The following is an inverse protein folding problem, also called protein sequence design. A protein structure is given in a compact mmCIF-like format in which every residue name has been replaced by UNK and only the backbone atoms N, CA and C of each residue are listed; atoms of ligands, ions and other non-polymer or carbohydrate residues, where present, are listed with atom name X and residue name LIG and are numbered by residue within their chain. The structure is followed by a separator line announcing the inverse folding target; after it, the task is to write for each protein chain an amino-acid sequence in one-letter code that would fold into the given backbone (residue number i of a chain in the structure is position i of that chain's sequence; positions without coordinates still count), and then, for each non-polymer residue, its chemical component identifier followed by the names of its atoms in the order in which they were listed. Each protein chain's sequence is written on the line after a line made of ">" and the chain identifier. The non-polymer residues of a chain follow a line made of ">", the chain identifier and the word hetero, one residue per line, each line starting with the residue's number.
data_IF_071249768264
#
_entry.id   IF_071249768264
#
_cell.length_a   1.000
_cell.length_b   1.000
_cell.length_c   1.000
_cell.angle_alpha   90.00
_cell.angle_beta   90.00
_cell.angle_gamma   90.00
#
_symmetry.space_group_name_H-M   'P 1'
#
loop_
_entity.id
_entity.type
_entity.pdbx_description
1 polymer ?
#
# COMPACT_ATOMS: atom_id res chain seq x y z
N UNK A 1 0.88 3.12 14.68
CA UNK A 1 1.88 3.40 12.97
C UNK A 1 1.30 5.48 13.41
N UNK A 2 0.36 5.62 14.44
CA UNK A 2 0.47 7.34 14.95
C UNK A 2 1.52 7.85 15.36
N UNK A 3 1.82 6.90 16.46
CA UNK A 3 2.75 7.51 17.42
C UNK A 3 4.38 7.21 16.82
N UNK A 4 4.76 6.65 15.35
CA UNK A 4 6.07 6.34 15.30
C UNK A 4 6.16 7.36 14.19
N UNK A 5 4.91 8.33 13.63
CA UNK A 5 4.68 9.94 13.07
C UNK A 5 4.59 10.93 13.93
N UNK A 6 4.54 11.01 15.44
CA UNK A 6 4.57 11.51 16.30
C UNK A 6 5.84 11.75 16.78
N UNK A 7 6.85 10.60 17.04
CA UNK A 7 7.88 10.36 16.99
C UNK A 7 8.87 10.96 15.79
N UNK A 8 8.51 11.41 15.10
CA UNK A 8 9.14 12.54 13.42
C UNK A 8 9.73 11.57 12.71
N UNK A 9 9.25 10.45 12.03
CA UNK A 9 9.23 9.54 11.22
C UNK A 9 8.36 10.45 10.02
N UNK A 10 9.81 10.48 8.34
CA UNK A 10 9.34 11.18 7.46
C UNK A 10 8.10 10.30 6.89
N UNK A 11 8.23 9.26 7.37
CA UNK A 11 7.17 8.39 6.51
C UNK A 11 7.10 6.81 7.16
N UNK A 12 5.80 6.63 7.45
CA UNK A 12 5.38 4.94 8.14
C UNK A 12 4.94 4.39 7.32
N UNK A 13 5.54 3.58 6.88
CA UNK A 13 4.99 2.36 5.75
C UNK A 13 4.89 0.63 6.80
N UNK A 14 3.81 0.34 7.03
CA UNK A 14 3.64 -1.12 7.25
C UNK A 14 3.93 -2.15 6.48
N UNK A 15 4.12 -3.62 6.91
CA UNK A 15 4.69 -4.00 6.15
C UNK A 15 4.08 -6.18 6.86
N UNK A 16 4.13 -6.63 5.49
CA UNK A 16 3.37 -8.10 6.00
C UNK A 16 1.88 -8.13 5.87
N UNK A 17 1.72 -7.40 5.55
CA UNK A 17 0.34 -7.48 5.37
C UNK A 17 -0.37 -8.21 4.46
N UNK A 18 -1.32 -9.74 4.44
CA UNK A 18 -1.78 -9.94 4.02
C UNK A 18 -2.85 -9.89 2.74
N UNK A 19 -3.50 -8.69 2.97
CA UNK A 19 -4.62 -7.32 2.49
C UNK A 19 -4.07 -6.42 2.19
N UNK A 20 -4.20 -5.87 1.09
CA UNK A 20 -3.92 -4.29 0.71
C UNK A 20 -4.87 -3.72 1.69
N UNK A 21 -4.39 -2.71 2.41
CA UNK A 21 -4.95 -1.86 3.43
C UNK A 21 -4.64 -0.17 3.25
N UNK A 22 -5.52 0.51 3.72
CA UNK A 22 -5.56 1.90 3.67
C UNK A 22 -4.10 2.75 3.75
N UNK A 23 -4.70 3.91 4.07
CA UNK A 23 -3.75 4.85 3.56
C UNK A 23 -3.85 5.77 5.42
N UNK A 24 -3.26 6.81 5.74
CA UNK A 24 -3.16 7.90 6.78
C UNK A 24 -2.79 8.68 6.78
N UNK A 25 -2.54 9.81 7.58
CA UNK A 25 -1.91 10.91 7.76
C UNK A 25 -1.91 11.47 8.87
N UNK A 26 -1.03 11.20 9.62
CA UNK A 26 -0.73 12.12 11.40
C UNK A 26 -0.07 13.17 10.77
N UNK A 27 -0.71 14.65 11.38
CA UNK A 27 -0.14 16.06 10.54
C UNK A 27 0.64 15.36 9.10
N UNK A 28 1.72 15.72 8.70
CA UNK A 28 2.26 15.76 7.53
C UNK A 28 2.82 14.78 7.07
N UNK A 29 2.64 13.95 8.06
CA UNK A 29 3.39 12.00 7.96
C UNK A 29 2.68 11.66 6.79
N UNK A 30 2.51 10.90 6.28
CA UNK A 30 2.04 9.90 5.14
C UNK A 30 2.37 8.53 6.40
N UNK A 31 1.00 7.30 5.87
CA UNK A 31 1.22 6.47 6.59
C UNK A 31 0.38 5.40 5.49
N UNK A 32 1.25 4.48 5.47
CA UNK A 32 0.75 3.29 4.50
C UNK A 32 0.59 2.08 5.53
N UNK A 33 -0.86 1.44 6.00
CA UNK A 33 -1.05 0.66 6.77
C UNK A 33 -0.53 -0.78 6.67
N UNK A 34 -0.33 -1.28 5.10
CA UNK A 34 -0.16 -2.44 4.71
C UNK A 34 0.14 -2.68 3.15
N UNK A 35 1.02 -3.21 2.51
CA UNK A 35 1.21 -2.94 1.50
C UNK A 35 0.07 -4.55 0.64
N UNK A 36 -0.31 -5.44 1.37
CA UNK A 36 -0.55 -6.35 0.92
C UNK A 36 0.44 -7.68 0.64
N UNK A 37 -0.04 -8.48 -0.43
CA UNK A 37 0.66 -9.73 -0.42
C UNK A 37 1.55 -9.90 -1.92
N UNK A 38 2.82 -9.95 -1.97
CA UNK A 38 3.46 -10.05 -3.43
C UNK A 38 3.67 -10.86 -3.62
N UNK A 39 4.41 -12.31 -2.16
CA UNK A 39 5.11 -13.22 -2.85
C UNK A 39 4.51 -14.42 -2.36
N UNK A 40 2.84 -14.48 -1.14
CA UNK A 40 2.54 -15.75 -1.06
C UNK A 40 1.68 -15.81 -1.80
N UNK A 41 1.34 -17.85 -2.26
CA UNK A 41 0.23 -18.50 -2.93
C UNK A 41 -0.90 -18.51 -2.56
N UNK A 42 -1.56 -17.29 -1.77
CA UNK A 42 -3.12 -17.30 -1.56
C UNK A 42 -4.08 -16.78 -2.23
N UNK A 43 -4.64 -17.52 -3.69
CA UNK A 43 -5.31 -17.28 -4.15
C UNK A 43 -6.77 -17.63 -3.91
N UNK A 44 -7.33 -17.78 -2.91
CA UNK A 44 -8.43 -18.30 -2.27
C UNK A 44 -9.60 -17.21 -2.40
N UNK A 45 -9.12 -15.84 -2.33
CA UNK A 45 -9.50 -14.28 -2.10
C UNK A 45 -9.09 -13.34 -2.91
N UNK A 46 -9.75 -12.45 -3.00
CA UNK A 46 -8.98 -11.47 -4.44
C UNK A 46 -7.98 -10.48 -3.32
N UNK A 47 -8.55 -9.98 -2.21
CA UNK A 47 -7.72 -9.12 -1.26
C UNK A 47 -6.35 -10.06 -0.86
N UNK A 48 -6.02 -11.25 -0.62
CA UNK A 48 -5.06 -11.98 -0.67
C UNK A 48 -4.18 -11.91 -1.87
N UNK A 49 -4.25 -11.73 -2.81
CA UNK A 49 -3.81 -11.91 -4.28
C UNK A 49 -3.32 -9.89 -4.41
N UNK A 50 -3.91 -9.14 -4.01
CA UNK A 50 -3.63 -7.81 -4.17
C UNK A 50 -2.02 -7.14 -3.28
N UNK A 51 -1.81 -6.52 -4.56
CA UNK A 51 -0.05 -5.39 -3.70
C UNK A 51 0.04 -4.27 -4.12
N UNK A 52 0.66 -3.62 -3.22
CA UNK A 52 0.95 -2.42 -3.93
C UNK A 52 2.76 -2.80 -3.42
N UNK A 53 3.62 -1.85 -4.53
CA UNK A 53 4.92 -1.74 -4.41
C UNK A 53 5.41 -0.17 -4.19
N UNK A 54 5.32 0.62 -3.27
CA UNK A 54 5.76 1.90 -2.57
C UNK A 54 6.49 2.39 -3.21
N UNK A 55 7.08 3.52 -3.83
CA UNK A 55 8.33 4.29 -4.03
C UNK A 55 8.04 5.92 -3.01
N UNK A 56 8.69 5.95 -2.36
CA UNK A 56 9.00 6.72 -1.72
C UNK A 56 9.79 7.56 -2.53
N UNK A 57 9.92 9.12 -2.71
CA UNK A 57 11.39 10.12 -2.90
C UNK A 57 10.93 10.73 -1.76
N UNK A 58 12.39 11.02 -0.85
CA UNK A 58 12.74 11.77 0.24
C UNK A 58 13.78 12.91 0.17
N UNK A 59 13.36 13.55 0.37
CA UNK A 59 15.12 14.92 0.40
C UNK A 59 14.26 15.77 1.29
N UNK A 60 15.89 16.21 2.01
CA UNK A 60 16.28 17.15 2.98
C UNK A 60 15.18 16.80 4.29
N UNK A 61 15.07 15.17 4.99
CA UNK A 61 13.88 14.95 5.88
C UNK A 61 12.89 14.91 5.36
N UNK A 62 11.98 15.40 4.22
CA UNK A 62 10.89 15.66 3.99
C UNK A 62 10.49 14.62 2.97
N UNK A 63 9.27 14.27 3.03
CA UNK A 63 8.66 13.06 1.96
C UNK A 63 7.87 14.29 0.90
N UNK A 64 8.65 14.01 -0.79
CA UNK A 64 8.20 14.80 -1.93
C UNK A 64 7.28 13.66 -2.78
N UNK A 65 7.11 12.92 -2.79
CA UNK A 65 6.44 12.21 -2.96
C UNK A 65 6.58 10.50 -3.08
N UNK A 66 4.59 10.34 -3.32
CA UNK A 66 4.72 8.44 -3.30
C UNK A 66 3.88 8.29 -4.48
N UNK A 67 4.92 7.32 -4.90
CA UNK A 67 4.21 6.48 -6.13
C UNK A 67 3.79 4.76 -5.67
N UNK A 68 2.67 4.89 -6.17
CA UNK A 68 1.61 3.53 -5.82
C UNK A 68 1.78 2.75 -6.95
N UNK A 69 2.86 2.08 -6.87
CA UNK A 69 2.42 0.62 -8.32
C UNK A 69 1.04 0.16 -7.48
N UNK A 70 0.77 -0.99 -8.53
CA UNK A 70 0.05 -2.05 -7.95
C UNK A 70 -0.36 -3.24 -8.39
N UNK A 71 -0.13 -4.42 -7.61
CA UNK A 71 0.00 -5.93 -8.51
C UNK A 71 -0.99 -7.11 -8.05
N UNK A 72 -1.07 -7.70 -9.16
CA UNK A 72 -2.01 -8.92 -8.75
C UNK A 72 -1.39 -9.89 -8.57
N UNK A 73 -1.65 -10.94 -7.73
CA UNK A 73 -0.62 -12.32 -7.96
C UNK A 73 -1.68 -13.17 -8.61
N UNK A 74 -1.21 -14.25 -9.87
CA UNK A 74 -1.52 -15.02 -10.20
C UNK A 74 -0.90 -15.97 -10.47
N UNK A 75 -1.44 -17.27 -10.49
CA UNK A 75 -0.18 -18.58 -10.76
C UNK A 75 0.31 -19.05 -9.64
N UNK A 76 0.18 -18.79 -8.66
CA UNK A 76 0.61 -19.18 -7.38
C UNK A 76 2.18 -18.48 -7.18
N UNK A 77 2.02 -16.89 -6.74
CA UNK A 77 2.80 -16.53 -6.71
C UNK A 77 3.80 -15.72 -8.15
N UNK A 78 3.50 -15.74 -8.66
CA UNK A 78 3.10 -14.56 -9.83
C UNK A 78 2.83 -13.29 -9.85
N UNK A 79 3.56 -12.15 -9.01
CA UNK A 79 2.81 -10.46 -9.76
C UNK A 79 2.83 -10.06 -10.40
N UNK A 80 1.66 -9.76 -11.04
CA UNK A 80 1.74 -8.82 -12.26
C UNK A 80 1.12 -7.57 -12.09
N UNK A 81 1.84 -6.42 -13.06
CA UNK A 81 0.77 -5.39 -13.33
C UNK A 81 -0.54 -5.40 -13.36
N UNK A 82 -1.30 -4.72 -12.35
CA UNK A 82 -2.76 -4.55 -12.39
C UNK A 82 -3.09 -3.69 -14.00
N UNK A 83 -4.72 -4.36 -14.44
CA UNK A 83 -4.91 -3.36 -15.97
C UNK A 83 -5.80 -2.29 -15.08
N UNK A 84 -5.98 -1.54 -15.79
CA UNK A 84 -6.11 0.10 -15.64
C UNK A 84 -7.72 -0.56 -14.59
N UNK A 85 -8.52 -0.85 -15.07
CA UNK A 85 -9.84 -1.52 -14.22
C UNK A 85 -9.60 -2.14 -12.98
N UNK A 86 -8.56 -3.11 -12.49
CA UNK A 86 -8.17 -3.29 -11.68
C UNK A 86 -7.85 -2.68 -10.44
N UNK A 87 -6.04 -1.90 -11.07
CA UNK A 87 -6.14 -0.88 -10.08
C UNK A 87 -6.84 0.04 -9.86
N UNK A 88 -7.92 0.58 -10.70
CA UNK A 88 -9.25 1.66 -10.37
C UNK A 88 -10.06 0.95 -9.27
N UNK A 89 -10.43 -0.22 -9.30
CA UNK A 89 -10.74 -1.22 -8.07
C UNK A 89 -10.43 -1.14 -6.92
N UNK A 90 -9.19 -1.41 -7.15
CA UNK A 90 -7.99 -1.48 -5.44
C UNK A 90 -8.01 -0.37 -5.24
N UNK A 91 -7.78 0.61 -5.70
CA UNK A 91 -7.64 2.31 -5.33
C UNK A 91 -8.73 2.59 -4.53
N UNK A 92 -10.34 2.83 -5.42
CA UNK A 92 -10.98 3.40 -4.94
C UNK A 92 -11.17 2.34 -3.25
N UNK A 93 -11.35 0.86 -3.43
CA UNK A 93 -11.26 0.13 -1.53
C UNK A 93 -10.59 0.79 -0.63
N UNK A 94 -9.57 1.18 -1.55
CA UNK A 94 -8.24 1.42 -0.30
C UNK A 94 -8.22 3.31 0.15
N UNK A 95 -9.20 4.02 -0.54
CA UNK A 95 -9.34 5.13 -0.42
C UNK A 95 -10.34 5.35 0.32
N UNK A 96 -11.66 4.36 -0.05
CA UNK A 96 -13.13 4.49 0.73
C UNK A 96 -12.49 3.71 2.58
N UNK A 97 -11.62 2.88 2.27
CA UNK A 97 -11.64 2.28 3.89
C UNK A 97 -10.49 3.46 4.74
N UNK A 98 -9.93 4.07 3.79
CA UNK A 98 -9.18 5.72 4.57
C UNK A 98 -9.68 6.76 4.99
N UNK A 99 -11.14 6.67 4.67
CA UNK A 99 -12.38 7.19 4.98
C UNK A 99 -12.08 9.15 3.70
N UNK A 100 -11.36 8.59 2.18
CA UNK A 100 -11.59 9.28 1.40
C UNK A 100 -12.35 9.31 0.21
#
# INVERSE_FOLDING_TARGET
>A
FAELALAGATAVSGSQAHHAQGFGFENDTFIHYGPGNLFFDQMDMMGTRQTFVDTYVIYDGRLISVELWTGLIENWARPRLMTPEERADLLRSVFEASGW
#
